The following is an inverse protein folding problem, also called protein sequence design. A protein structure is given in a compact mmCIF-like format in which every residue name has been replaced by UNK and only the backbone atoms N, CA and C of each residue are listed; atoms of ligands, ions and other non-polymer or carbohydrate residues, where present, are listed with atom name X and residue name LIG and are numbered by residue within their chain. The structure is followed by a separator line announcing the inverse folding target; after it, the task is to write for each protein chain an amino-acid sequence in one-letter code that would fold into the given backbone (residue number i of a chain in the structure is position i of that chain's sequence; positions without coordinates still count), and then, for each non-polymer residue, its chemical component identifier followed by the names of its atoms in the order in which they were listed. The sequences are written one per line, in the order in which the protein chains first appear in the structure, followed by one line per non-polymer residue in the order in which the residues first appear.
data_IF_597410651379
#
_entry.id   IF_597410651379
#
_cell.length_a   1.000
_cell.length_b   1.000
_cell.length_c   1.000
_cell.angle_alpha   90.00
_cell.angle_beta   90.00
_cell.angle_gamma   90.00
#
_symmetry.space_group_name_H-M   'P 1'
#
loop_
_entity.id
_entity.type
_entity.pdbx_description
1 polymer ?
#
# COMPACT_ATOMS: atom_id res chain seq x y z
N UNK A 1 5.31 76.91 33.77
CA UNK A 1 3.53 77.09 34.32
C UNK A 1 3.88 75.23 33.77
N UNK A 2 4.16 74.35 34.61
CA UNK A 2 2.56 73.13 34.76
C UNK A 2 1.95 72.17 34.29
N UNK A 3 2.82 71.11 33.95
CA UNK A 3 2.46 69.93 34.99
C UNK A 3 2.26 68.85 34.16
N UNK A 4 3.21 67.81 33.84
CA UNK A 4 3.22 66.76 34.57
C UNK A 4 1.78 65.92 34.67
N UNK A 5 1.70 64.70 33.88
CA UNK A 5 0.61 63.96 33.65
C UNK A 5 1.46 62.61 33.05
N UNK A 6 2.37 61.81 33.98
CA UNK A 6 3.21 60.70 33.70
C UNK A 6 2.26 59.70 35.32
N UNK A 7 1.49 58.86 34.77
CA UNK A 7 0.71 57.63 35.45
C UNK A 7 -0.09 56.75 34.98
N UNK A 8 0.06 55.49 34.22
CA UNK A 8 -0.78 54.93 33.76
C UNK A 8 -0.84 53.96 32.76
N UNK A 9 0.47 53.18 32.63
CA UNK A 9 0.64 51.99 32.57
C UNK A 9 1.15 51.33 33.10
N UNK A 10 1.60 50.88 34.90
CA UNK A 10 2.23 50.16 35.63
C UNK A 10 1.24 49.15 36.28
N UNK A 11 -0.23 48.78 35.86
CA UNK A 11 -1.13 47.76 36.95
C UNK A 11 -1.69 47.07 36.00
N UNK A 12 -1.20 46.72 34.70
CA UNK A 12 -1.92 45.00 33.86
C UNK A 12 -0.85 43.89 33.76
N UNK A 13 0.22 43.79 34.87
CA UNK A 13 1.00 42.65 34.88
C UNK A 13 0.95 41.37 36.23
N UNK A 14 -0.56 42.52 36.57
CA UNK A 14 -0.34 41.19 38.41
C UNK A 14 -1.72 41.04 38.73
N UNK A 15 -2.02 40.42 37.65
CA UNK A 15 -3.21 39.62 37.74
C UNK A 15 -3.76 38.62 36.96
N UNK A 16 -2.75 37.48 36.44
CA UNK A 16 -2.57 36.14 36.00
C UNK A 16 -1.49 35.41 37.31
N UNK A 17 -2.23 35.31 38.53
CA UNK A 17 -3.65 34.55 38.43
C UNK A 17 -3.63 33.09 38.42
N UNK A 18 -2.17 32.49 38.50
CA UNK A 18 -2.37 31.06 39.30
C UNK A 18 -3.54 30.33 38.86
N UNK A 19 -3.14 29.77 37.56
CA UNK A 19 -4.11 28.32 36.57
C UNK A 19 -3.12 27.51 36.95
N UNK A 20 -2.93 27.16 38.18
CA UNK A 20 -2.36 25.63 38.51
C UNK A 20 -2.79 24.48 37.81
N UNK A 21 -1.94 24.26 36.46
CA UNK A 21 -2.37 23.68 35.71
C UNK A 21 -1.85 22.15 35.65
N UNK A 22 -2.45 21.00 36.59
CA UNK A 22 -2.20 19.42 37.00
C UNK A 22 -1.75 19.22 35.85
N UNK A 23 -0.31 19.20 35.87
CA UNK A 23 0.13 18.71 34.86
C UNK A 23 -0.02 17.29 35.64
N UNK A 24 -1.00 16.69 34.46
CA UNK A 24 -0.85 14.95 34.93
C UNK A 24 0.35 14.61 34.43
N UNK A 25 1.97 14.46 34.96
CA UNK A 25 3.14 14.00 34.42
C UNK A 25 2.54 12.37 34.33
N UNK A 26 1.78 11.96 33.03
CA UNK A 26 1.91 10.84 32.20
C UNK A 26 3.26 10.38 32.12
N UNK A 27 4.08 10.35 32.99
CA UNK A 27 5.42 9.49 32.89
C UNK A 27 5.15 8.14 32.25
N UNK A 28 5.71 8.46 30.56
CA UNK A 28 5.82 7.66 29.58
C UNK A 28 7.04 6.77 30.03
N UNK A 29 7.26 6.34 30.66
CA UNK A 29 8.35 5.23 31.09
C UNK A 29 8.25 4.41 29.64
N UNK A 30 9.61 5.06 29.26
CA UNK A 30 9.67 4.75 27.39
C UNK A 30 10.63 3.03 28.13
N UNK A 31 9.63 2.27 28.10
CA UNK A 31 9.69 0.78 28.60
C UNK A 31 11.11 0.54 26.81
N UNK A 32 12.63 0.65 27.40
CA UNK A 32 13.61 0.50 26.56
C UNK A 32 13.15 -1.21 26.86
N UNK A 33 12.63 -2.10 25.94
CA UNK A 33 12.35 -3.55 25.71
C UNK A 33 13.85 -4.08 25.05
N UNK A 34 14.81 -3.84 26.06
CA UNK A 34 16.18 -4.53 25.78
C UNK A 34 15.71 -5.89 25.61
N UNK A 35 15.37 -6.21 24.55
CA UNK A 35 15.38 -7.98 23.77
C UNK A 35 16.43 -8.26 24.17
N UNK A 36 17.14 -9.15 25.69
CA UNK A 36 17.86 -9.90 25.49
C UNK A 36 18.13 -11.04 24.64
N UNK A 37 19.09 -10.73 24.24
CA UNK A 37 19.74 -11.73 22.75
C UNK A 37 19.82 -12.79 23.49
N UNK A 38 18.85 -14.08 23.29
CA UNK A 38 19.47 -15.27 23.36
C UNK A 38 20.96 -15.64 23.81
N UNK A 39 21.67 -15.79 24.98
CA UNK A 39 23.04 -15.98 25.10
C UNK A 39 23.61 -16.91 24.18
N UNK A 40 22.78 -17.91 24.03
CA UNK A 40 23.53 -19.13 23.10
C UNK A 40 23.87 -18.49 22.03
N UNK A 41 23.19 -17.60 21.41
CA UNK A 41 23.53 -16.96 19.84
C UNK A 41 25.03 -16.43 19.28
N UNK A 42 25.52 -15.67 21.05
CA UNK A 42 26.83 -14.75 21.21
C UNK A 42 27.97 -15.55 20.79
N UNK A 43 28.13 -16.95 20.55
CA UNK A 43 29.33 -17.92 20.07
C UNK A 43 29.90 -18.26 18.82
N UNK A 44 28.45 -17.65 17.77
CA UNK A 44 28.33 -18.35 16.53
C UNK A 44 28.33 -17.47 15.27
N UNK A 45 29.03 -17.21 14.62
CA UNK A 45 29.38 -16.15 12.96
C UNK A 45 27.99 -16.63 12.01
N UNK A 46 26.74 -16.96 12.99
CA UNK A 46 25.59 -17.31 11.98
C UNK A 46 24.50 -16.39 11.77
N UNK A 47 24.03 -16.55 10.93
CA UNK A 47 23.00 -15.41 10.17
C UNK A 47 21.70 -15.42 10.89
N UNK A 48 20.91 -14.73 11.85
CA UNK A 48 19.43 -15.35 12.30
C UNK A 48 18.45 -14.21 11.93
N UNK A 49 17.18 -14.78 11.96
CA UNK A 49 16.47 -13.76 11.64
C UNK A 49 15.24 -14.03 13.05
N UNK A 50 14.61 -12.54 13.46
CA UNK A 50 14.03 -12.51 14.28
C UNK A 50 12.47 -11.98 13.97
N UNK A 51 11.37 -12.09 13.66
CA UNK A 51 9.87 -11.75 13.82
C UNK A 51 9.50 -11.24 15.38
N UNK A 52 10.00 -9.79 15.63
CA UNK A 52 9.93 -9.42 16.44
C UNK A 52 8.26 -9.76 17.30
N UNK A 53 8.09 -9.46 19.08
CA UNK A 53 6.91 -10.10 19.56
C UNK A 53 5.89 -8.64 19.19
N UNK A 54 5.20 -8.66 18.14
CA UNK A 54 3.76 -8.18 18.35
C UNK A 54 2.86 -9.25 19.01
N UNK A 55 1.90 -8.42 20.09
CA UNK A 55 1.19 -9.22 20.79
C UNK A 55 0.19 -10.17 19.89
N UNK A 56 -0.27 -10.00 18.76
CA UNK A 56 -0.93 -10.47 18.03
C UNK A 56 -0.54 -9.62 16.52
N UNK A 57 0.36 -10.34 15.37
CA UNK A 57 -0.22 -10.14 14.05
C UNK A 57 -1.68 -10.13 13.50
N UNK A 58 -2.11 -8.77 13.37
CA UNK A 58 -3.79 -8.50 12.56
C UNK A 58 -4.04 -8.11 11.62
N UNK A 59 -4.54 -8.82 10.65
CA UNK A 59 -4.88 -7.35 9.51
C UNK A 59 -6.33 -8.27 8.85
N UNK A 60 -6.66 -7.17 8.11
CA UNK A 60 -8.06 -7.72 6.83
C UNK A 60 -7.51 -8.30 6.01
N UNK A 61 -8.18 -9.09 5.24
CA UNK A 61 -8.18 -9.63 3.37
C UNK A 61 -7.91 -8.48 2.77
N UNK A 62 -6.83 -8.18 2.29
CA UNK A 62 -7.00 -6.75 0.76
C UNK A 62 -6.14 -6.00 1.74
N UNK A 63 -5.90 -6.13 2.83
CA UNK A 63 -5.25 -4.81 3.40
C UNK A 63 -3.63 -5.30 3.07
N UNK A 64 -2.86 -4.10 3.77
CA UNK A 64 -1.25 -4.32 3.51
C UNK A 64 -1.13 -4.37 5.06
N UNK A 65 0.17 -5.39 5.46
CA UNK A 65 0.50 -5.79 6.62
C UNK A 65 1.85 -5.82 7.03
N UNK A 66 2.20 -4.63 8.25
CA UNK A 66 3.54 -4.19 8.13
C UNK A 66 4.43 -5.14 9.34
N UNK A 67 5.52 -6.19 8.54
CA UNK A 67 6.09 -7.00 9.50
C UNK A 67 7.37 -6.38 10.15
N UNK A 68 7.65 -5.99 11.11
CA UNK A 68 9.21 -5.52 11.89
C UNK A 68 9.96 -6.69 12.13
N UNK A 69 11.21 -6.98 11.72
CA UNK A 69 11.78 -8.16 11.16
C UNK A 69 13.32 -7.63 12.07
N UNK A 70 13.96 -8.24 13.09
CA UNK A 70 15.47 -8.08 13.40
C UNK A 70 16.15 -9.36 12.58
N UNK A 71 17.43 -8.66 11.50
CA UNK A 71 17.85 -9.76 10.82
C UNK A 71 19.57 -9.82 11.28
N UNK A 72 20.69 -10.47 11.65
CA UNK A 72 21.99 -10.43 11.87
C UNK A 72 22.37 -11.26 10.54
N UNK A 73 23.12 -10.51 9.53
CA UNK A 73 23.82 -11.37 8.78
C UNK A 73 24.60 -11.91 9.52
N UNK A 74 25.19 -13.64 9.24
CA UNK A 74 26.56 -14.05 9.55
C UNK A 74 27.72 -14.13 8.72
N UNK A 75 28.16 -14.75 8.42
CA UNK A 75 29.35 -15.31 7.43
C UNK A 75 28.70 -15.82 6.35
N UNK A 76 27.56 -15.82 6.20
CA UNK A 76 26.94 -16.79 4.93
C UNK A 76 27.18 -16.05 3.66
N UNK A 77 26.94 -16.44 2.01
CA UNK A 77 27.23 -15.39 1.47
C UNK A 77 25.95 -15.61 0.71
N UNK A 78 24.70 -15.83 0.74
CA UNK A 78 23.36 -15.45 1.32
C UNK A 78 23.02 -13.96 1.03
N UNK A 79 22.54 -13.45 0.77
CA UNK A 79 22.39 -11.77 0.75
C UNK A 79 20.92 -11.04 1.03
N UNK A 80 20.02 -12.48 0.87
CA UNK A 80 18.82 -12.24 0.78
C UNK A 80 17.80 -12.75 1.66
N UNK A 81 16.92 -11.72 2.17
CA UNK A 81 15.65 -12.62 2.75
C UNK A 81 14.98 -12.18 2.08
N UNK A 82 13.39 -13.12 2.52
CA UNK A 82 12.02 -13.34 1.70
C UNK A 82 11.32 -13.18 2.82
N UNK A 83 10.02 -12.41 2.62
CA UNK A 83 8.90 -12.67 3.78
C UNK A 83 7.26 -12.65 3.08
N UNK A 84 6.74 -13.75 3.41
CA UNK A 84 5.59 -13.85 3.16
C UNK A 84 4.97 -14.39 4.35
N UNK A 85 3.47 -14.23 3.86
CA UNK A 85 2.48 -15.02 4.66
C UNK A 85 1.57 -16.40 3.40
N UNK A 86 1.51 -17.33 4.13
CA UNK A 86 1.18 -18.89 3.94
C UNK A 86 0.31 -19.71 4.95
N UNK A 87 -0.78 -19.97 4.11
CA UNK A 87 -1.78 -20.97 5.36
C UNK A 87 -1.42 -22.45 5.77
N UNK A 88 -2.20 -23.08 6.32
CA UNK A 88 -1.69 -24.42 6.69
C UNK A 88 -1.20 -25.23 5.44
N UNK A 89 -1.43 -25.41 4.40
CA UNK A 89 -1.07 -25.93 3.53
C UNK A 89 0.08 -25.28 2.45
N UNK A 90 1.08 -24.49 3.18
CA UNK A 90 1.86 -23.71 2.77
C UNK A 90 1.62 -22.75 1.45
N UNK A 91 0.43 -22.76 1.19
CA UNK A 91 0.20 -21.96 0.08
C UNK A 91 0.20 -20.24 0.34
N UNK A 92 0.62 -19.69 -0.72
CA UNK A 92 1.16 -18.47 -0.22
C UNK A 92 -0.43 -17.65 -0.78
N UNK A 93 -0.38 -16.68 0.48
CA UNK A 93 -1.91 -15.61 0.78
C UNK A 93 -1.65 -14.20 0.17
N UNK A 94 -0.36 -13.83 0.48
CA UNK A 94 0.14 -12.30 0.29
C UNK A 94 1.48 -12.50 -0.85
N UNK A 95 1.43 -11.03 -1.25
CA UNK A 95 2.55 -10.30 -1.91
C UNK A 95 3.89 -11.39 -1.02
N UNK A 96 5.13 -11.72 -1.50
CA UNK A 96 6.19 -11.92 -1.36
C UNK A 96 7.39 -10.64 -1.09
N UNK A 97 7.78 -10.15 0.11
CA UNK A 97 8.60 -9.27 0.12
C UNK A 97 9.93 -9.58 0.00
N UNK A 98 11.12 -9.02 -0.70
CA UNK A 98 12.36 -9.51 -0.53
C UNK A 98 13.46 -8.20 0.02
N UNK A 99 14.68 -8.69 0.69
CA UNK A 99 15.51 -7.31 0.95
C UNK A 99 16.86 -7.95 1.25
N UNK A 100 17.86 -7.26 0.60
CA UNK A 100 18.98 -7.54 0.18
C UNK A 100 19.92 -6.66 1.79
N UNK A 101 20.81 -7.75 2.46
CA UNK A 101 21.32 -7.49 3.41
C UNK A 101 22.87 -7.53 2.88
N UNK A 102 23.27 -6.27 2.65
CA UNK A 102 24.54 -5.98 1.68
C UNK A 102 26.39 -6.34 3.16
N UNK A 103 25.82 -5.89 3.65
CA UNK A 103 27.44 -6.41 5.40
C UNK A 103 27.20 -7.66 5.51
N UNK A 104 28.04 -8.03 5.69
CA UNK A 104 28.64 -9.69 6.75
C UNK A 104 28.26 -8.84 8.15
N UNK A 105 28.65 -9.73 8.70
CA UNK A 105 28.59 -9.32 10.89
C UNK A 105 27.72 -7.89 10.75
N UNK A 106 26.62 -7.57 10.59
CA UNK A 106 25.59 -6.32 10.91
C UNK A 106 24.45 -6.89 11.35
N UNK A 107 23.71 -5.97 11.73
CA UNK A 107 22.08 -6.29 11.90
C UNK A 107 21.18 -4.95 11.56
N UNK A 108 20.09 -5.39 11.21
CA UNK A 108 19.55 -4.74 10.20
C UNK A 108 17.99 -4.46 10.94
N UNK A 109 17.29 -4.01 11.31
CA UNK A 109 16.27 -3.57 11.29
C UNK A 109 15.14 -3.19 10.25
N UNK A 110 13.98 -4.13 9.68
CA UNK A 110 13.96 -4.42 8.63
C UNK A 110 11.81 -4.05 8.88
N UNK A 111 11.28 -3.29 7.84
CA UNK A 111 10.20 -3.58 8.26
C UNK A 111 9.64 -3.97 6.88
N UNK A 112 9.12 -4.99 6.43
CA UNK A 112 8.15 -5.68 5.18
C UNK A 112 6.90 -5.86 5.11
N UNK A 113 6.93 -4.27 4.04
CA UNK A 113 5.26 -4.40 4.03
C UNK A 113 4.16 -5.64 2.93
N UNK A 114 3.77 -5.95 3.17
CA UNK A 114 2.94 -7.66 2.62
C UNK A 114 1.40 -6.96 2.15
N UNK A 115 1.41 -6.92 0.96
CA UNK A 115 0.01 -7.11 0.59
C UNK A 115 -0.80 -8.11 -0.04
N UNK A 116 -1.91 -8.67 1.67
CA UNK A 116 -2.89 -9.73 1.46
C UNK A 116 -3.75 -9.58 0.16
N UNK A 117 -3.68 -11.09 -0.32
CA UNK A 117 -5.15 -10.75 -1.31
C UNK A 117 -6.30 -10.67 -0.65
N UNK A 118 -7.08 -9.82 -1.76
CA UNK A 118 -8.49 -9.47 -1.02
C UNK A 118 -9.89 -10.70 -0.37
N UNK A 119 -9.31 -11.99 -0.78
CA UNK A 119 -9.99 -12.81 -0.83
C UNK A 119 -9.57 -14.32 -0.21
N UNK A 120 -9.40 -14.10 1.49
CA UNK A 120 -8.76 -15.00 2.64
C UNK A 120 -9.52 -15.31 3.18
N UNK A 121 -9.71 -16.59 3.57
CA UNK A 121 -10.44 -17.03 4.62
C UNK A 121 -10.37 -16.44 6.03
N UNK A 122 -11.03 -16.39 7.21
CA UNK A 122 -11.00 -15.95 8.19
C UNK A 122 -10.04 -17.43 8.80
N UNK A 123 -8.85 -16.87 9.28
CA UNK A 123 -7.76 -17.61 10.53
C UNK A 123 -6.88 -17.32 10.92
N UNK A 124 -5.70 -18.82 10.60
CA UNK A 124 -4.44 -18.30 11.48
C UNK A 124 -4.19 -19.11 10.00
N UNK A 125 -2.80 -17.93 10.14
CA UNK A 125 -1.97 -18.13 9.07
C UNK A 125 -0.36 -18.19 9.23
N UNK A 126 1.15 -17.95 8.54
CA UNK A 126 1.93 -18.04 9.18
C UNK A 126 2.65 -17.72 7.95
N UNK A 127 3.46 -16.37 9.06
CA UNK A 127 4.54 -15.04 8.31
C UNK A 127 5.57 -16.15 8.51
N UNK A 128 6.05 -16.11 7.41
CA UNK A 128 7.70 -16.64 6.79
C UNK A 128 8.32 -15.80 6.65
N UNK A 129 9.85 -15.76 7.26
CA UNK A 129 11.11 -15.07 6.38
C UNK A 129 11.82 -15.95 6.71
N UNK A 130 12.63 -16.22 5.39
CA UNK A 130 13.65 -17.36 4.99
C UNK A 130 14.54 -16.52 4.13
N UNK A 131 15.57 -17.11 4.32
CA UNK A 131 16.80 -16.61 3.77
C UNK A 131 18.18 -16.88 4.70
N UNK A 132 19.69 -16.41 4.06
CA UNK A 132 20.59 -16.24 5.07
C UNK A 132 21.04 -18.05 5.65
N UNK A 133 20.31 -18.68 5.08
CA UNK A 133 20.39 -20.13 5.85
C UNK A 133 19.98 -20.35 7.36
N UNK A 134 18.98 -19.54 7.19
CA UNK A 134 17.87 -19.84 7.93
C UNK A 134 16.75 -19.26 8.23
N UNK A 135 15.50 -19.58 8.65
CA UNK A 135 14.24 -19.26 8.79
C UNK A 135 14.00 -18.55 10.17
N UNK A 136 12.25 -18.09 9.89
CA UNK A 136 11.83 -17.59 11.01
C UNK A 136 10.24 -17.81 10.73
N UNK A 137 9.63 -18.38 11.56
CA UNK A 137 7.84 -18.65 11.72
C UNK A 137 7.51 -17.82 12.59
N UNK A 138 5.93 -17.52 12.26
CA UNK A 138 5.32 -16.44 13.50
C UNK A 138 3.46 -16.92 12.99
N UNK A 139 2.82 -17.00 13.80
CA UNK A 139 1.37 -16.63 13.46
C UNK A 139 0.92 -15.29 13.30
N UNK A 140 0.01 -15.30 12.38
CA UNK A 140 -0.84 -13.89 12.34
C UNK A 140 -2.46 -14.44 12.19
N UNK A 141 -3.23 -13.74 12.55
CA UNK A 141 -4.52 -13.69 12.66
C UNK A 141 -5.16 -12.58 11.44
N UNK A 142 -5.69 -12.94 10.05
CA UNK A 142 -6.42 -12.48 8.85
C UNK A 142 -7.86 -12.98 9.33
N UNK A 143 -8.90 -11.42 9.02
CA UNK A 143 -9.75 -11.45 8.98
C UNK A 143 -10.11 -11.12 7.41
N UNK A 144 -11.23 -12.18 7.00
CA UNK A 144 -11.76 -11.81 5.84
C UNK A 144 -13.08 -10.89 5.72
N UNK A 145 -12.72 -10.00 5.10
CA UNK A 145 -13.88 -9.29 4.50
C UNK A 145 -14.46 -9.40 3.44
N UNK A 146 -15.65 -9.89 3.49
CA UNK A 146 -16.95 -9.73 1.87
C UNK A 146 -16.59 -10.51 0.97
N UNK A 147 -15.60 -11.95 1.57
CA UNK A 147 -15.21 -12.86 0.37
C UNK A 147 -16.59 -13.63 0.38
N UNK A 148 -17.13 -13.51 -0.88
CA UNK A 148 -17.79 -15.19 -1.83
C UNK A 148 -16.72 -16.31 -1.83
N UNK A 149 -16.95 -17.24 -1.57
CA UNK A 149 -15.83 -18.36 -1.37
C UNK A 149 -16.52 -19.12 -2.56
N UNK A 150 -17.23 -18.50 -3.86
CA UNK A 150 -18.35 -19.43 -4.58
C UNK A 150 -17.43 -18.73 -5.94
N UNK A 151 -16.68 -17.91 -5.37
CA UNK A 151 -16.03 -16.64 -6.84
C UNK A 151 -14.05 -17.17 -6.89
N UNK A 152 -14.36 -17.98 -7.34
CA UNK A 152 -12.29 -18.43 -7.64
C UNK A 152 -11.59 -17.27 -8.81
N UNK A 153 -12.49 -16.50 -9.35
CA UNK A 153 -12.04 -15.37 -9.77
C UNK A 153 -11.38 -14.89 -9.40
N UNK A 154 -11.37 -13.89 -8.08
CA UNK A 154 -10.75 -13.09 -7.41
C UNK A 154 -9.55 -13.37 -7.37
N UNK A 155 -8.85 -14.75 -7.67
CA UNK A 155 -7.56 -14.68 -7.47
C UNK A 155 -6.48 -14.46 -8.96
N UNK A 156 -6.83 -12.72 -9.17
CA UNK A 156 -6.02 -12.35 -10.27
C UNK A 156 -4.03 -12.56 -9.16
N UNK A 157 -3.36 -13.06 -10.00
CA UNK A 157 -2.35 -13.29 -9.35
C UNK A 157 -1.39 -11.68 -9.84
N UNK A 158 -1.85 -10.67 -9.70
CA UNK A 158 -1.40 -9.13 -9.76
C UNK A 158 -0.26 -8.74 -8.58
N UNK A 159 0.92 -10.32 -9.01
CA UNK A 159 2.29 -9.80 -8.66
C UNK A 159 2.97 -8.89 -9.31
N UNK A 160 2.48 -7.40 -9.38
CA UNK A 160 3.31 -6.44 -9.72
C UNK A 160 5.01 -6.75 -9.42
N UNK A 161 5.43 -7.57 -10.25
CA UNK A 161 7.17 -7.88 -10.37
C UNK A 161 7.73 -6.46 -9.79
N UNK A 162 7.97 -6.80 -8.48
CA UNK A 162 9.06 -5.97 -7.80
C UNK A 162 10.38 -6.02 -8.31
N UNK A 163 10.60 -4.34 -9.30
CA UNK A 163 11.88 -4.60 -9.66
C UNK A 163 13.03 -4.43 -8.83
N UNK A 164 13.84 -5.02 -8.12
CA UNK A 164 14.63 -5.11 -7.36
C UNK A 164 15.36 -3.81 -7.68
N UNK A 165 15.68 -2.71 -6.78
CA UNK A 165 16.38 -1.91 -6.53
C UNK A 165 15.53 0.01 -7.05
N UNK A 166 13.99 -1.09 -7.36
CA UNK A 166 12.98 0.41 -7.61
C UNK A 166 12.79 0.73 -6.52
N UNK A 167 12.07 2.65 -6.45
CA UNK A 167 11.59 2.99 -5.23
C UNK A 167 10.28 2.30 -4.89
N UNK A 168 9.36 2.18 -4.06
CA UNK A 168 7.81 1.91 -4.00
C UNK A 168 7.60 2.92 -3.21
N UNK A 169 6.58 3.20 -3.48
CA UNK A 169 5.57 3.90 -2.86
C UNK A 169 3.51 3.53 -2.23
N UNK A 170 3.53 3.63 -1.00
CA UNK A 170 1.47 3.30 -1.24
C UNK A 170 0.77 4.31 -0.48
N UNK A 171 -0.53 4.34 -0.08
CA UNK A 171 -0.95 4.99 0.40
C UNK A 171 -1.11 4.55 1.64
N UNK A 172 -0.93 5.22 2.64
CA UNK A 172 -1.40 4.91 4.04
C UNK A 172 -2.72 5.53 4.53
N UNK A 173 -2.97 6.32 3.69
CA UNK A 173 -4.29 7.31 3.89
C UNK A 173 -4.69 8.00 3.36
N UNK A 174 -6.05 8.30 2.85
CA UNK A 174 -6.72 9.19 1.52
C UNK A 174 -7.84 9.41 1.90
N UNK A 175 -8.81 10.91 1.77
CA UNK A 175 -9.71 11.14 1.05
C UNK A 175 -10.62 10.30 0.56
N UNK A 176 -11.80 9.73 0.61
CA UNK A 176 -12.60 9.55 -0.28
C UNK A 176 -13.30 10.40 -1.08
N UNK A 177 -14.08 11.40 0.18
CA UNK A 177 -14.25 12.49 -0.49
C UNK A 177 -13.80 14.06 0.24
N UNK A 178 -14.16 14.86 -0.91
CA UNK A 178 -13.45 16.41 0.15
C UNK A 178 -14.21 17.57 -0.53
N UNK A 179 -14.48 18.52 1.03
CA UNK A 179 -15.83 19.71 0.58
C UNK A 179 -14.97 20.54 -0.33
N UNK A 180 -15.25 21.27 -1.42
CA UNK A 180 -14.77 22.01 -2.31
C UNK A 180 -14.16 23.43 -1.49
N UNK A 181 -12.74 23.30 -1.83
CA UNK A 181 -11.79 24.67 -1.27
C UNK A 181 -11.63 24.22 -0.12
N UNK A 182 -12.29 22.92 1.01
CA UNK A 182 -11.16 22.65 2.15
C UNK A 182 -10.15 22.06 1.84
N UNK A 183 -8.96 21.93 2.49
CA UNK A 183 -7.77 21.09 2.73
C UNK A 183 -7.96 20.47 3.11
N UNK A 184 -7.32 18.95 2.79
CA UNK A 184 -7.45 17.72 2.74
C UNK A 184 -5.82 16.96 2.89
N UNK A 185 -5.66 15.83 3.59
CA UNK A 185 -4.12 15.19 3.99
C UNK A 185 -4.32 13.71 3.04
N UNK A 186 -3.20 13.34 2.47
CA UNK A 186 -2.99 12.36 1.90
C UNK A 186 -2.19 12.30 2.73
N UNK A 187 -1.59 10.91 3.30
CA UNK A 187 -0.16 10.18 3.92
C UNK A 187 -0.01 9.17 2.77
N UNK A 188 1.57 9.25 2.63
CA UNK A 188 2.59 8.46 1.82
C UNK A 188 3.24 7.68 3.02
N UNK A 189 4.00 6.04 2.16
CA UNK A 189 4.73 5.67 2.64
C UNK A 189 5.61 5.28 1.61
N UNK A 190 6.80 5.66 1.81
CA UNK A 190 8.17 5.70 0.85
C UNK A 190 9.08 4.96 0.88
N UNK A 191 9.47 3.75 0.56
CA UNK A 191 10.71 2.81 0.41
C UNK A 191 11.57 3.08 0.00
N UNK A 192 12.75 3.16 0.60
CA UNK A 192 14.27 3.35 -0.25
C UNK A 192 15.03 1.72 0.43
N UNK A 193 14.37 0.99 -1.02
CA UNK A 193 15.29 0.02 -0.75
C UNK A 193 17.22 -0.14 -1.37
N UNK A 194 17.68 1.12 -1.09
CA UNK A 194 18.85 1.34 -2.10
C UNK A 194 19.89 1.88 -0.84
N UNK A 195 21.14 0.96 -0.98
CA UNK A 195 22.26 1.71 -0.13
C UNK A 195 22.58 3.06 0.14
N UNK A 196 22.07 3.68 -0.46
CA UNK A 196 22.23 5.35 -0.36
C UNK A 196 20.80 5.73 0.05
N UNK A 197 21.18 7.38 0.73
CA UNK A 197 20.25 8.30 1.00
C UNK A 197 19.77 8.58 -0.44
N UNK A 198 18.40 8.78 -1.18
CA UNK A 198 17.31 9.15 -1.64
C UNK A 198 16.54 10.49 -1.72
N UNK A 199 16.95 11.36 -1.98
CA UNK A 199 16.25 12.68 -2.64
C UNK A 199 15.21 12.85 -3.24
N UNK A 200 13.96 12.82 -2.92
CA UNK A 200 12.64 12.49 -3.87
C UNK A 200 11.61 13.59 -3.82
N UNK A 201 11.35 13.93 -4.59
CA UNK A 201 10.15 15.21 -4.92
C UNK A 201 8.87 14.48 -4.75
N UNK A 202 7.89 14.60 -4.08
CA UNK A 202 6.68 14.49 -3.99
C UNK A 202 5.41 15.21 -4.19
N UNK A 203 4.56 15.21 -5.17
CA UNK A 203 3.45 15.91 -4.92
C UNK A 203 2.10 15.63 -5.56
N UNK A 204 1.30 16.35 -5.40
CA UNK A 204 -0.05 15.55 -5.63
C UNK A 204 -1.03 17.07 -6.24
N UNK A 205 -2.37 16.49 -6.93
CA UNK A 205 -3.31 17.25 -7.39
C UNK A 205 -4.37 16.41 -7.58
N UNK A 206 -5.45 17.21 -8.02
CA UNK A 206 -6.80 17.08 -8.29
C UNK A 206 -7.39 17.40 -9.46
N UNK A 207 -7.45 16.55 -10.52
CA UNK A 207 -7.66 16.67 -11.82
C UNK A 207 -9.25 15.92 -12.25
N UNK A 208 -9.45 16.73 -13.70
CA UNK A 208 -10.84 15.87 -13.95
C UNK A 208 -10.03 16.04 -15.84
N UNK A 209 -10.37 14.71 -16.24
CA UNK A 209 -9.80 15.18 -17.93
C UNK A 209 -8.71 15.85 -18.01
N UNK A 210 -8.10 16.69 -18.70
CA UNK A 210 -7.27 17.78 -18.96
C UNK A 210 -6.94 18.64 -17.86
N UNK A 211 -8.00 18.97 -16.64
CA UNK A 211 -8.20 20.12 -16.08
C UNK A 211 -7.94 20.07 -14.77
N UNK A 212 -7.13 20.98 -14.14
CA UNK A 212 -6.62 20.93 -12.57
C UNK A 212 -7.18 21.14 -12.03
N UNK A 213 -8.03 21.33 -10.97
CA UNK A 213 -8.60 21.71 -9.80
C UNK A 213 -8.27 22.03 -8.53
N UNK A 214 -6.81 21.81 -8.28
CA UNK A 214 -5.82 21.96 -7.50
C UNK A 214 -4.93 23.22 -7.42
N UNK A 215 -5.52 24.38 -8.35
CA UNK A 215 -4.23 25.53 -8.81
C UNK A 215 -3.18 24.63 -9.84
N UNK A 216 -2.23 25.29 -9.31
CA UNK A 216 -0.72 24.68 -9.73
C UNK A 216 -0.33 23.33 -9.66
N UNK A 217 0.29 22.89 -10.71
CA UNK A 217 -0.05 21.00 -10.18
C UNK A 217 1.30 20.79 -9.60
N UNK A 218 2.20 21.66 -9.21
CA UNK A 218 3.20 21.50 -7.97
C UNK A 218 3.14 22.34 -7.01
N UNK A 219 2.51 22.84 -6.45
CA UNK A 219 2.08 23.68 -5.63
C UNK A 219 2.11 23.26 -4.51
N UNK A 220 2.20 22.31 -3.69
CA UNK A 220 2.27 21.04 -2.34
C UNK A 220 3.44 20.72 -2.77
N UNK A 221 4.46 20.42 -3.56
CA UNK A 221 5.65 19.37 -3.99
C UNK A 221 6.57 20.02 -2.73
N UNK A 222 6.95 18.42 -2.37
CA UNK A 222 7.42 17.91 -1.01
C UNK A 222 8.80 17.95 -1.43
N UNK A 223 10.02 18.42 -1.12
CA UNK A 223 11.19 17.49 -1.11
C UNK A 223 11.98 17.01 -0.16
N UNK A 224 12.02 15.33 0.12
CA UNK A 224 12.06 14.70 1.41
C UNK A 224 13.39 13.46 1.19
N UNK A 225 14.23 13.81 1.89
CA UNK A 225 15.41 12.73 2.25
C UNK A 225 15.06 11.46 3.02
N UNK A 226 15.06 10.16 2.04
CA UNK A 226 14.78 8.96 2.44
C UNK A 226 15.99 7.88 2.94
N UNK A 227 16.41 7.57 4.13
CA UNK A 227 17.57 7.58 4.09
C UNK A 227 17.87 5.80 3.71
N UNK A 228 19.12 5.56 3.56
CA UNK A 228 19.49 4.47 3.22
C UNK A 228 18.69 3.17 3.58
N UNK A 229 17.86 2.18 2.83
CA UNK A 229 17.46 0.60 3.82
C UNK A 229 15.98 1.44 4.09
N UNK A 230 15.70 2.30 4.13
CA UNK A 230 14.38 3.16 5.57
C UNK A 230 13.18 2.99 4.54
N UNK A 231 12.31 3.51 5.48
CA UNK A 231 10.65 4.30 4.60
C UNK A 231 9.96 5.17 5.79
N UNK A 232 10.05 5.89 5.01
CA UNK A 232 9.72 7.44 5.41
C UNK A 232 8.06 7.53 4.82
N UNK A 233 7.26 8.16 6.55
CA UNK A 233 5.99 8.30 6.13
C UNK A 233 6.14 10.21 5.94
N UNK A 234 5.18 10.82 5.46
CA UNK A 234 4.87 11.79 4.76
C UNK A 234 3.30 12.46 4.53
N UNK A 235 2.68 13.53 4.74
CA UNK A 235 1.61 13.63 4.48
C UNK A 235 1.66 14.77 3.36
N UNK A 236 0.44 14.65 2.40
CA UNK A 236 0.78 15.63 1.25
C UNK A 236 -0.91 16.70 1.61
N UNK A 237 -0.46 17.90 1.76
CA UNK A 237 -1.55 18.74 1.69
C UNK A 237 -2.68 19.10 0.00
N UNK A 238 -3.86 18.97 0.07
CA UNK A 238 -4.36 19.41 -1.35
C UNK A 238 -5.33 20.24 -0.96
N UNK A 239 -5.83 20.92 -2.00
CA UNK A 239 -7.10 21.64 -2.08
C UNK A 239 -8.07 20.99 -3.35
N UNK A 240 -8.90 21.04 -2.96
CA UNK A 240 -9.88 20.72 -4.70
C UNK A 240 -10.68 22.01 -5.36
N UNK A 241 -10.46 22.63 -5.42
CA UNK A 241 -11.53 24.16 -6.28
C UNK A 241 -11.98 23.72 -7.57
N UNK A 242 -13.54 23.19 -7.39
CA UNK A 242 -14.09 22.36 -8.05
C UNK A 242 -15.40 22.31 -7.75
N UNK A 243 -16.56 22.44 -9.00
CA UNK A 243 -18.03 21.79 -8.75
C UNK A 243 -18.10 20.70 -8.18
N UNK A 244 -19.06 20.25 -7.24
CA UNK A 244 -19.38 18.76 -6.55
C UNK A 244 -19.38 17.93 -8.02
N UNK A 245 -18.98 16.43 -8.12
CA UNK A 245 -18.65 15.73 -8.77
C UNK A 245 -17.50 14.66 -8.43
N UNK A 246 -17.32 13.43 -9.58
CA UNK A 246 -16.24 12.69 -9.55
C UNK A 246 -15.02 13.23 -10.38
N UNK A 247 -13.73 13.19 -9.41
CA UNK A 247 -12.62 13.59 -10.08
C UNK A 247 -11.53 12.47 -9.74
N UNK A 248 -10.28 12.53 -10.00
CA UNK A 248 -9.15 11.52 -10.07
C UNK A 248 -7.91 12.60 -9.08
N UNK A 249 -7.47 11.85 -7.99
CA UNK A 249 -6.73 12.15 -7.22
C UNK A 249 -4.88 12.17 -8.01
N UNK A 250 -4.16 12.75 -8.72
CA UNK A 250 -2.73 12.64 -9.10
C UNK A 250 -1.89 12.40 -8.02
N UNK A 251 -1.00 11.33 -7.72
CA UNK A 251 0.24 11.61 -6.78
C UNK A 251 1.20 10.95 -7.63
N UNK A 252 2.49 12.19 -7.79
CA UNK A 252 3.89 11.82 -8.18
C UNK A 252 4.40 11.66 -7.54
N UNK A 253 5.90 10.77 -7.94
CA UNK A 253 6.85 10.83 -7.10
C UNK A 253 8.38 10.87 -8.06
N UNK A 254 9.25 11.63 -7.87
CA UNK A 254 10.26 11.75 -8.58
C UNK A 254 11.26 11.71 -7.61
N UNK A 255 12.25 10.66 -8.35
CA UNK A 255 13.40 10.37 -7.89
C UNK A 255 14.20 11.46 -8.21
N UNK A 256 15.44 12.26 -8.05
CA UNK A 256 16.53 13.03 -8.43
C UNK A 256 17.16 12.40 -9.40
N UNK A 257 16.96 11.18 -9.30
CA UNK A 257 18.05 10.74 -10.39
C UNK A 257 17.33 9.82 -11.74
N UNK A 258 16.16 10.58 -11.74
CA UNK A 258 15.42 9.65 -12.92
C UNK A 258 14.95 11.03 -13.54
N UNK A 259 14.33 11.13 -14.54
CA UNK A 259 13.87 12.21 -15.56
C UNK A 259 12.25 11.95 -15.63
N UNK A 260 11.61 10.59 -15.40
CA UNK A 260 10.30 10.46 -15.30
C UNK A 260 9.91 10.07 -14.27
N UNK A 261 8.73 10.66 -13.51
CA UNK A 261 8.07 10.32 -12.06
C UNK A 261 7.37 8.87 -12.14
N UNK A 262 7.10 8.69 -10.77
CA UNK A 262 6.43 7.82 -10.41
C UNK A 262 4.66 8.27 -10.40
N UNK A 263 3.66 7.28 -10.92
CA UNK A 263 2.30 7.98 -10.72
C UNK A 263 1.59 6.72 -9.72
N UNK A 264 0.96 7.54 -9.28
CA UNK A 264 -0.47 6.69 -8.56
C UNK A 264 -1.64 7.59 -8.74
N UNK A 265 -2.84 7.20 -9.22
CA UNK A 265 -3.78 7.58 -9.47
C UNK A 265 -4.93 7.20 -8.92
N UNK A 266 -5.86 7.92 -7.61
CA UNK A 266 -6.61 7.53 -6.54
C UNK A 266 -8.49 8.16 -7.31
N UNK A 267 -9.64 7.63 -7.31
CA UNK A 267 -10.87 8.21 -7.50
C UNK A 267 -10.99 9.08 -6.05
N UNK A 268 -11.54 10.31 -6.53
CA UNK A 268 -12.18 11.16 -4.89
C UNK A 268 -12.88 12.07 -5.44
N UNK A 269 -14.15 11.79 -4.54
CA UNK A 269 -15.53 12.66 -4.64
C UNK A 269 -15.23 14.30 -4.22
N UNK A 270 -15.59 15.25 -5.11
CA UNK A 270 -15.60 16.55 -4.48
C UNK A 270 -17.06 16.58 -4.21
N UNK A 271 -17.40 17.26 -2.77
CA UNK A 271 -18.70 17.94 -2.25
C UNK A 271 -19.00 19.31 -2.93
N UNK A 272 -20.04 19.79 -3.10
CA UNK A 272 -20.37 21.14 -3.19
C UNK A 272 -20.46 21.78 -1.52
N UNK A 273 -19.97 22.92 -1.92
CA UNK A 273 -20.14 24.03 -0.83
C UNK A 273 -21.45 24.22 -0.72
N UNK A 274 -22.57 23.22 -0.21
CA UNK A 274 -23.93 23.71 -0.31
C UNK A 274 -23.82 24.26 1.22
N UNK A 275 -24.67 25.52 1.23
CA UNK A 275 -24.35 26.73 2.29
C UNK A 275 -25.17 25.34 3.50
N UNK A 276 -24.18 24.89 4.02
CA UNK A 276 -24.54 24.30 5.34
C UNK A 276 -24.75 25.81 6.08
N UNK A 277 -26.56 25.62 6.00
CA UNK A 277 -26.94 26.49 7.60
C UNK A 277 -26.20 25.66 8.47
N UNK A 278 -25.51 26.30 9.12
CA UNK A 278 -25.06 25.35 10.39
C UNK A 278 -25.69 24.60 11.30
N UNK A 279 -25.31 23.45 11.79
CA UNK A 279 -26.07 22.69 12.57
C UNK A 279 -27.26 23.09 13.15
N UNK A 280 -27.86 23.46 13.10
CA UNK A 280 -28.76 23.84 14.27
C UNK A 280 -29.50 22.64 14.80
N UNK A 281 -29.38 23.01 15.88
CA UNK A 281 -29.76 21.93 17.29
C UNK A 281 -30.79 21.64 16.96
N UNK A 282 -31.71 20.52 16.40
CA UNK A 282 -33.12 20.33 16.33
C UNK A 282 -33.36 20.60 17.60
N UNK A 283 -33.79 20.87 18.00
CA UNK A 283 -34.98 20.61 19.63
C UNK A 283 -36.60 20.36 18.83
N UNK A 284 -36.34 19.28 18.98
CA UNK A 284 -37.88 18.07 19.24
C UNK A 284 -38.89 19.49 19.38
N UNK A 285 -39.67 19.02 18.08
CA UNK A 285 -40.75 20.08 18.30
C UNK A 285 -42.24 19.48 16.55
N UNK A 286 -42.56 18.77 17.61
CA UNK A 286 -44.14 17.66 16.91
C UNK A 286 -44.27 17.76 15.49
N UNK A 287 -44.37 16.40 15.21
CA UNK A 287 -45.33 15.72 13.96
C UNK A 287 -46.54 16.57 13.91
N UNK A 288 -47.35 16.82 12.81
CA UNK A 288 -48.33 16.95 12.36
C UNK A 288 -48.49 16.06 11.05
N UNK A 289 -49.87 15.00 11.08
CA UNK A 289 -49.96 14.31 9.81
C UNK A 289 -50.85 15.26 9.36
N UNK A 290 -50.76 15.39 7.76
CA UNK A 290 -51.69 15.76 6.95
C UNK A 290 -51.98 14.61 5.31
N UNK A 291 -53.09 14.45 5.89
CA UNK A 291 -53.70 13.33 4.96
C UNK A 291 -54.56 13.72 4.04
N UNK A 292 -54.98 13.34 3.03
CA UNK A 292 -55.72 13.99 1.89
C UNK A 292 -55.08 13.53 0.55
N UNK A 293 -54.83 12.34 0.04
CA UNK A 293 -56.06 12.01 -0.87
C UNK A 293 -56.73 12.54 -2.39
N UNK A 294 -56.66 12.12 -3.09
CA UNK A 294 -57.35 12.22 -4.16
C UNK A 294 -57.59 13.03 -5.31
N UNK A 295 -57.19 12.80 -6.40
CA UNK A 295 -57.39 13.27 -7.38
C UNK A 295 -56.92 13.12 -9.14
N UNK A 296 -57.04 11.94 -9.98
CA UNK A 296 -57.10 11.74 -11.42
C UNK A 296 -56.91 12.80 -12.16
N UNK A 297 -57.65 11.70 -13.52
CA UNK A 297 -56.65 11.30 -14.31
C UNK A 297 -56.40 11.84 -15.58
N UNK A 298 -55.36 11.29 -16.30
CA UNK A 298 -55.14 10.85 -17.61
C UNK A 298 -54.27 10.34 -18.33
N UNK A 299 -53.84 9.21 -19.21
CA UNK A 299 -54.08 8.92 -20.23
C UNK A 299 -52.74 9.10 -21.49
N UNK A 300 -52.22 8.24 -21.96
CA UNK A 300 -51.45 8.29 -23.03
C UNK A 300 -50.57 7.14 -23.44
N UNK A 301 -50.68 5.99 -24.15
CA UNK A 301 -49.54 5.33 -24.32
C UNK A 301 -48.05 4.61 -23.48
N UNK A 302 -48.17 3.29 -23.32
CA UNK A 302 -48.49 1.59 -23.96
C UNK A 302 -47.79 1.89 -25.25
N UNK A 303 -46.37 2.00 -25.86
CA UNK A 303 -46.08 0.84 -26.52
C UNK A 303 -44.78 -0.23 -26.38
N UNK A 304 -44.73 -1.31 -25.97
CA UNK A 304 -44.55 -2.61 -26.32
C UNK A 304 -43.09 -2.13 -27.23
N UNK A 305 -41.83 -2.80 -26.10
CA UNK A 305 -40.48 -3.03 -27.00
C UNK A 305 -39.92 -3.72 -26.30
N UNK A 306 -40.24 -5.02 -25.32
CA UNK A 306 -40.06 -5.59 -24.69
C UNK A 306 -39.99 -7.12 -25.55
N UNK A 307 -39.22 -7.69 -26.45
CA UNK A 307 -39.02 -8.83 -27.47
C UNK A 307 -38.57 -8.76 -28.34
N UNK A 308 -37.46 -8.38 -28.93
CA UNK A 308 -36.02 -8.43 -29.55
C UNK A 308 -34.92 -8.45 -29.06
N UNK A 309 -33.81 -9.19 -28.23
CA UNK A 309 -32.83 -8.99 -27.95
C UNK A 309 -32.42 -10.54 -27.08
N UNK A 310 -33.07 -11.33 -27.02
CA UNK A 310 -32.53 -13.00 -27.09
C UNK A 310 -32.72 -13.40 -28.74
N UNK A 311 -31.29 -14.27 -28.67
CA UNK A 311 -30.71 -15.54 -29.77
C UNK A 311 -29.73 -14.36 -30.37
N UNK A 312 -28.60 -14.55 -29.94
CA UNK A 312 -27.44 -14.21 -31.06
C UNK A 312 -26.12 -14.92 -30.92
N UNK A 313 -26.45 -15.95 -29.69
CA UNK A 313 -25.05 -16.65 -28.96
C UNK A 313 -25.65 -17.66 -28.57
N UNK A 314 -25.74 -18.59 -29.60
CA UNK A 314 -25.80 -20.40 -29.09
C UNK A 314 -25.22 -21.25 -30.61
N UNK A 315 -24.40 -21.82 -30.14
CA UNK A 315 -23.55 -22.72 -31.33
C UNK A 315 -22.20 -22.14 -31.54
N UNK A 316 -21.24 -22.00 -30.75
CA UNK A 316 -20.06 -22.28 -31.12
C UNK A 316 -19.95 -23.64 -30.60
N UNK A 317 -19.87 -25.18 -31.81
CA UNK A 317 -19.01 -26.08 -31.39
C UNK A 317 -17.89 -25.92 -30.92
N UNK A 318 -17.21 -26.45 -29.38
CA UNK A 318 -16.32 -26.95 -29.04
C UNK A 318 -15.73 -28.43 -29.12
N UNK A 319 -15.58 -28.51 -31.11
CA UNK A 319 -15.14 -29.30 -31.58
C UNK A 319 -13.85 -29.01 -32.15
N UNK A 320 -12.38 -29.90 -31.26
CA UNK A 320 -11.55 -29.74 -32.13
C UNK A 320 -10.53 -28.99 -32.77
N UNK A 321 -10.51 -27.83 -31.81
CA UNK A 321 -9.48 -27.05 -32.61
C UNK A 321 -8.69 -27.27 -31.06
N UNK A 322 -7.40 -27.29 -31.41
CA UNK A 322 -6.06 -27.24 -30.91
C UNK A 322 -5.71 -25.70 -30.25
N UNK A 323 -6.03 -25.51 -29.05
CA UNK A 323 -5.53 -24.69 -28.14
C UNK A 323 -4.16 -24.09 -28.78
N UNK A 324 -4.24 -22.76 -30.07
CA UNK A 324 -3.32 -22.70 -30.19
C UNK A 324 -3.05 -21.47 -29.17
N UNK A 325 -1.82 -22.03 -28.16
CA UNK A 325 -1.46 -21.37 -27.46
C UNK A 325 -0.15 -20.10 -27.90
N UNK A 326 -1.50 -18.86 -28.21
CA UNK A 326 -1.29 -17.34 -27.98
C UNK A 326 0.19 -16.59 -27.37
N UNK A 327 0.66 -17.78 -26.64
CA UNK A 327 1.81 -17.12 -25.48
C UNK A 327 2.31 -18.64 -25.35
N UNK A 328 3.68 -18.60 -25.31
CA UNK A 328 4.30 -19.80 -24.75
C UNK A 328 5.42 -19.10 -24.23
N UNK A 329 5.68 -19.17 -22.88
CA UNK A 329 6.41 -19.12 -21.85
C UNK A 329 7.78 -18.71 -22.10
N UNK A 330 8.76 -17.78 -21.92
CA UNK A 330 10.26 -18.01 -22.60
C UNK A 330 10.95 -18.69 -22.04
N UNK A 331 10.60 -19.28 -20.30
CA UNK A 331 11.33 -20.50 -20.03
C UNK A 331 10.35 -21.60 -20.39
N UNK A 332 9.40 -22.13 -20.74
CA UNK A 332 8.81 -23.37 -21.64
C UNK A 332 9.32 -23.61 -23.03
N UNK A 333 9.56 -22.33 -23.18
CA UNK A 333 10.48 -22.71 -24.87
C UNK A 333 11.72 -22.48 -24.36
N UNK A 334 12.45 -22.09 -24.03
CA UNK A 334 13.77 -22.74 -23.33
C UNK A 334 14.33 -23.84 -22.20
N UNK A 335 12.98 -24.13 -21.88
CA UNK A 335 13.38 -26.12 -21.71
C UNK A 335 12.95 -26.82 -22.53
N UNK A 336 12.27 -26.74 -23.70
CA UNK A 336 12.22 -27.40 -24.99
C UNK A 336 13.76 -27.46 -25.84
N UNK A 337 13.90 -26.08 -25.56
CA UNK A 337 15.27 -25.99 -26.28
C UNK A 337 16.33 -26.73 -25.72
N UNK A 338 16.63 -26.44 -24.58
CA UNK A 338 17.52 -27.18 -23.84
C UNK A 338 17.84 -28.82 -24.16
N UNK A 339 17.20 -29.56 -24.41
CA UNK A 339 17.05 -30.96 -24.94
C UNK A 339 17.84 -31.14 -25.94
N UNK A 340 17.48 -29.96 -26.81
CA UNK A 340 18.18 -30.36 -28.33
C UNK A 340 19.53 -29.99 -28.35
N UNK A 341 19.98 -28.97 -27.75
CA UNK A 341 21.23 -28.19 -27.47
C UNK A 341 22.30 -29.32 -26.61
N UNK A 342 21.59 -30.42 -25.35
CA UNK A 342 22.31 -31.29 -25.07
C UNK A 342 22.84 -32.25 -26.14
N UNK A 343 22.03 -32.46 -26.99
CA UNK A 343 22.35 -33.57 -28.10
C UNK A 343 23.34 -33.32 -29.25
N UNK A 344 23.13 -32.13 -29.28
CA UNK A 344 24.03 -31.20 -30.26
C UNK A 344 25.18 -31.27 -29.84
N UNK A 345 25.86 -30.56 -27.99
CA UNK A 345 27.03 -31.04 -27.58
C UNK A 345 27.46 -32.04 -27.54
N UNK A 346 26.54 -33.44 -26.88
CA UNK A 346 27.30 -34.75 -27.08
C UNK A 346 27.71 -35.47 -28.35
N UNK A 347 27.42 -34.73 -29.69
CA UNK A 347 27.14 -35.46 -30.78
C UNK A 347 28.51 -34.87 -31.21
N UNK A 348 29.18 -32.94 -30.90
CA UNK A 348 29.89 -32.84 -31.24
C UNK A 348 31.15 -33.46 -30.75
N UNK A 349 31.29 -33.50 -29.36
CA UNK A 349 31.99 -34.28 -28.09
C UNK A 349 32.49 -35.93 -28.84
N UNK A 350 31.27 -36.28 -29.59
CA UNK A 350 31.52 -37.92 -29.95
C UNK A 350 32.19 -37.74 -31.69
N UNK A 351 32.16 -36.64 -32.12
CA UNK A 351 33.24 -36.27 -33.46
C UNK A 351 34.50 -36.14 -33.72
N UNK A 352 34.53 -35.17 -32.16
CA UNK A 352 36.44 -34.61 -31.53
C UNK A 352 37.15 -36.00 -31.01
N UNK A 353 36.40 -36.37 -30.23
CA UNK A 353 36.84 -38.00 -29.94
C UNK A 353 37.58 -38.87 -30.97
N UNK A 354 36.40 -38.99 -32.29
CA UNK A 354 36.44 -39.75 -33.35
C UNK A 354 37.76 -39.45 -33.77
N UNK A 355 37.88 -37.70 -34.35
CA UNK A 355 39.28 -37.20 -35.07
C UNK A 355 40.44 -36.86 -34.53
N UNK A 356 40.29 -37.27 -32.92
CA UNK A 356 41.62 -37.36 -32.11
C UNK A 356 42.26 -38.75 -32.01
N UNK A 357 41.27 -39.31 -32.50
CA UNK A 357 41.81 -41.36 -32.57
C UNK A 357 42.65 -41.15 -33.99
N UNK A 358 42.10 -41.01 -35.17
CA UNK A 358 42.97 -40.94 -36.28
C UNK A 358 43.96 -40.00 -35.58
#
# INVERSE_FOLDING_TARGET
MRILIITGIAAFFLLAGLVKAASVDASRKSIEVSVALPSEIAGRNQSYIILEPAESYSARAGESISIPLFVYRGSTLKRTIYVWIEDKDGVRVSSKSKHSLLDRFRSYNISAVLNLSKCIPTGTYMIVADGLDTNATKEALIDSVGCDPSDPSGWSNQSSAFIEGEISFSVVSSVESAASGIPFKTRLLVSNPTPRDLEVQAWSYVYRSSKCYSGEREQNMKTINIPEFSNVTFDLENKAIAPPGDYSLKIKLLRSDRKTPKELTLPIRVEGNGSSNPPGISEGGKRVLSIGSDGGPDSGSTENSSAAKRRLFSSINPDKNASSVVYESSSAKARKLTVYFLIGALSLILVALVLKRL
#
